data_IF_472431738146
#
_entry.id   IF_472431738146
#
_cell.length_a   1.000
_cell.length_b   1.000
_cell.length_c   1.000
_cell.angle_alpha   90.00
_cell.angle_beta   90.00
_cell.angle_gamma   90.00
#
_symmetry.space_group_name_H-M   'P 1'
#
loop_
_entity.id
_entity.type
_entity.pdbx_description
1 polymer ?
#
# COMPACT_ATOMS: atom_id res chain seq x y z
N UNK A 1 10.08 16.37 -0.84
CA UNK A 1 9.29 15.14 0.12
C UNK A 1 8.96 13.86 0.00
N UNK A 2 8.19 13.21 0.27
CA UNK A 2 8.13 12.27 -0.11
C UNK A 2 6.41 12.16 -0.19
N UNK A 3 5.75 11.35 -0.65
CA UNK A 3 4.61 11.37 -1.34
C UNK A 3 4.56 9.72 -0.41
N UNK A 4 3.02 10.09 0.61
CA UNK A 4 2.66 8.36 1.05
C UNK A 4 1.27 8.21 0.15
N UNK A 5 1.79 6.37 0.43
CA UNK A 5 0.67 6.19 -0.81
C UNK A 5 0.00 4.61 0.18
N UNK A 6 -1.33 4.23 -0.17
CA UNK A 6 -2.26 2.78 0.84
C UNK A 6 -2.65 2.17 -0.49
N UNK A 7 -2.57 1.02 -0.15
CA UNK A 7 -3.26 -0.19 -0.73
C UNK A 7 -3.71 -1.24 -0.24
N UNK A 8 -4.98 -1.69 -0.42
CA UNK A 8 -5.66 -3.30 0.53
C UNK A 8 -4.52 -4.46 -0.44
N UNK A 9 -4.42 -5.35 0.47
CA UNK A 9 -3.84 -6.40 -0.01
C UNK A 9 -4.68 -7.34 0.41
N UNK A 10 -5.16 -7.92 -0.74
CA UNK A 10 -5.99 -9.36 -0.38
C UNK A 10 -5.41 -10.49 -0.60
N UNK A 11 -4.90 -10.99 0.57
CA UNK A 11 -4.28 -12.45 0.61
C UNK A 11 -5.43 -13.61 -0.13
N UNK A 12 -4.94 -14.13 -1.31
CA UNK A 12 -5.95 -15.12 -1.88
C UNK A 12 -6.39 -16.34 -1.06
N UNK A 13 -7.48 -16.83 -0.44
CA UNK A 13 -7.59 -18.20 0.15
C UNK A 13 -6.73 -19.17 -0.13
N UNK A 14 -5.50 -19.34 0.19
CA UNK A 14 -4.93 -20.76 -0.36
C UNK A 14 -6.01 -21.80 0.76
N UNK A 15 -6.20 -22.88 -0.12
CA UNK A 15 -6.80 -23.84 0.21
C UNK A 15 -5.68 -24.47 1.17
N UNK A 16 -5.30 -24.08 2.52
CA UNK A 16 -4.89 -24.84 3.35
C UNK A 16 -5.14 -25.59 4.25
N UNK A 17 -6.30 -26.48 4.36
CA UNK A 17 -6.82 -27.61 5.12
C UNK A 17 -6.41 -27.10 6.57
N UNK A 18 -5.76 -26.07 7.07
CA UNK A 18 -4.93 -26.16 8.55
C UNK A 18 -4.57 -24.47 8.99
N UNK A 19 -5.34 -24.04 9.46
CA UNK A 19 -6.23 -22.70 9.92
C UNK A 19 -7.47 -22.94 10.20
N UNK A 20 -8.06 -23.13 11.65
CA UNK A 20 -8.73 -22.89 12.23
C UNK A 20 -9.86 -21.90 12.33
N UNK A 21 -9.18 -20.49 11.50
CA UNK A 21 -9.74 -19.28 12.02
C UNK A 21 -9.85 -18.91 10.40
N UNK A 22 -11.25 -18.83 9.76
CA UNK A 22 -11.11 -18.32 8.43
C UNK A 22 -11.36 -16.75 8.33
N UNK A 23 -10.10 -15.98 9.12
CA UNK A 23 -10.36 -14.70 8.34
C UNK A 23 -8.76 -14.60 7.49
N UNK A 24 -9.07 -14.22 6.19
CA UNK A 24 -8.39 -13.42 5.51
C UNK A 24 -7.22 -12.55 5.93
N UNK A 25 -6.44 -13.09 6.05
CA UNK A 25 -5.19 -12.29 6.20
C UNK A 25 -5.19 -10.84 5.21
N UNK A 26 -5.69 -10.45 5.13
CA UNK A 26 -5.74 -8.83 4.20
C UNK A 26 -4.99 -8.02 5.22
N UNK A 27 -4.50 -6.97 4.88
CA UNK A 27 -3.60 -5.93 5.56
C UNK A 27 -3.63 -4.41 4.68
N UNK A 28 -3.54 -3.53 4.65
CA UNK A 28 -2.98 -2.17 4.37
C UNK A 28 -2.08 -1.78 4.46
N UNK A 29 -1.18 -1.52 3.07
CA UNK A 29 -0.03 -1.33 3.22
C UNK A 29 0.59 0.30 2.81
N UNK A 30 1.26 0.58 3.59
CA UNK A 30 1.45 1.85 3.61
C UNK A 30 2.76 2.27 2.92
N UNK A 31 3.43 2.59 2.04
CA UNK A 31 4.30 2.84 1.12
C UNK A 31 4.53 4.17 0.85
N UNK A 32 5.53 4.95 0.12
CA UNK A 32 5.65 6.21 -0.20
C UNK A 32 6.73 6.00 -0.98
N UNK A 33 7.08 7.38 -1.86
CA UNK A 33 7.83 7.65 -3.41
C UNK A 33 8.20 9.12 -2.53
N UNK A 34 9.59 8.88 -3.08
CA UNK A 34 10.78 10.62 -3.51
C UNK A 34 10.72 10.41 -4.93
N UNK A 35 10.98 11.53 -5.34
CA UNK A 35 11.63 11.86 -6.57
C UNK A 35 12.92 11.73 -6.93
N UNK A 36 13.82 10.65 -7.33
CA UNK A 36 14.95 10.55 -7.83
C UNK A 36 15.60 10.59 -9.46
N UNK A 37 16.50 10.56 -9.66
CA UNK A 37 16.93 10.82 -11.44
C UNK A 37 16.68 9.45 -11.27
N UNK A 38 15.90 8.98 -12.46
CA UNK A 38 15.95 7.57 -12.96
C UNK A 38 17.21 7.05 -14.21
N UNK A 39 17.57 6.37 -14.14
CA UNK A 39 18.82 6.17 -15.04
C UNK A 39 17.54 5.10 -16.22
N UNK A 40 17.52 5.29 -17.66
CA UNK A 40 17.11 4.32 -18.28
C UNK A 40 17.54 2.48 -18.32
N UNK A 41 16.57 1.72 -17.37
CA UNK A 41 17.59 0.20 -17.39
C UNK A 41 17.24 -0.12 -18.50
N UNK A 42 18.02 -0.51 -19.27
CA UNK A 42 17.88 -1.55 -20.63
C UNK A 42 17.60 -2.84 -19.55
N UNK A 43 16.30 -3.35 -20.44
CA UNK A 43 15.89 -4.69 -19.63
C UNK A 43 17.21 -5.76 -20.16
N UNK A 44 17.80 -5.93 -18.92
CA UNK A 44 18.82 -6.47 -18.54
C UNK A 44 17.70 -8.19 -18.51
N UNK A 45 18.78 -9.12 -19.33
CA UNK A 45 17.63 -10.36 -19.84
C UNK A 45 17.90 -11.52 -18.85
N UNK A 46 16.70 -11.09 -17.80
CA UNK A 46 16.27 -11.98 -16.90
C UNK A 46 14.66 -12.08 -17.19
N UNK A 47 13.55 -13.36 -17.60
CA UNK A 47 12.48 -13.00 -17.63
C UNK A 47 11.93 -13.08 -16.74
N UNK A 48 12.30 -13.11 -15.37
CA UNK A 48 11.40 -13.77 -14.09
C UNK A 48 11.56 -12.81 -12.73
N UNK A 49 12.48 -12.06 -12.57
CA UNK A 49 12.66 -10.62 -11.71
C UNK A 49 11.71 -9.43 -11.85
N UNK A 50 10.70 -9.58 -11.29
CA UNK A 50 10.00 -8.13 -10.99
C UNK A 50 10.61 -6.98 -10.53
N UNK A 51 10.61 -5.70 -11.89
CA UNK A 51 11.45 -4.65 -11.32
C UNK A 51 11.27 -3.97 -10.26
N UNK A 52 12.16 -3.04 -9.35
CA UNK A 52 11.93 -2.40 -8.11
C UNK A 52 11.32 -1.63 -8.85
N UNK A 53 10.36 -0.18 -7.97
CA UNK A 53 9.89 0.91 -8.31
C UNK A 53 10.85 2.13 -8.09
N UNK A 54 11.42 3.01 -9.09
CA UNK A 54 13.04 3.30 -8.74
C UNK A 54 12.58 4.68 -7.78
N UNK A 55 11.19 5.04 -7.59
CA UNK A 55 10.85 6.37 -6.46
C UNK A 55 10.46 5.38 -5.29
N UNK A 56 10.52 4.45 -4.79
CA UNK A 56 10.50 4.00 -3.76
C UNK A 56 11.21 4.17 -2.35
N UNK A 57 10.89 4.87 -1.60
CA UNK A 57 11.79 5.32 -0.39
C UNK A 57 11.91 3.55 0.37
N UNK A 58 13.05 3.90 1.06
CA UNK A 58 13.69 3.17 1.84
C UNK A 58 12.62 2.76 3.26
N UNK A 59 12.86 1.70 4.13
CA UNK A 59 11.92 1.37 5.33
C UNK A 59 12.39 2.71 6.47
N UNK A 60 13.90 3.04 6.58
CA UNK A 60 14.34 3.89 7.19
C UNK A 60 13.83 5.43 6.75
N UNK A 61 13.14 5.81 5.90
CA UNK A 61 12.88 6.61 5.26
C UNK A 61 11.34 6.97 5.02
N UNK A 62 10.60 6.19 5.56
CA UNK A 62 9.11 5.86 5.38
C UNK A 62 9.23 6.00 7.20
N UNK A 63 9.64 5.62 7.74
CA UNK A 63 9.49 5.55 9.41
C UNK A 63 10.06 7.23 9.65
N UNK A 64 10.82 7.20 9.22
CA UNK A 64 11.36 9.05 9.83
C UNK A 64 9.93 9.81 8.74
N UNK A 65 9.77 9.48 7.90
CA UNK A 65 8.44 10.52 7.42
C UNK A 65 7.55 10.02 8.67
N UNK A 66 7.06 9.29 8.75
CA UNK A 66 5.84 8.78 9.54
C UNK A 66 6.07 9.50 10.77
N UNK A 67 7.04 9.28 11.21
CA UNK A 67 7.44 9.82 12.41
C UNK A 67 7.34 11.40 12.64
N UNK A 68 7.39 12.27 11.49
CA UNK A 68 7.33 13.77 11.34
C UNK A 68 5.96 13.86 10.99
N UNK A 69 5.71 13.23 10.74
CA UNK A 69 4.02 13.35 10.59
C UNK A 69 2.90 13.09 11.79
N UNK A 70 3.83 12.08 12.76
CA UNK A 70 3.15 12.37 13.32
C UNK A 70 3.36 13.01 14.75
N UNK A 71 4.31 13.81 14.91
CA UNK A 71 4.53 14.84 15.93
C UNK A 71 4.57 16.09 15.59
N UNK A 72 4.43 16.20 14.09
CA UNK A 72 3.42 17.65 13.40
C UNK A 72 2.14 17.23 13.65
N UNK A 73 1.34 15.96 14.48
CA UNK A 73 -0.20 16.07 14.31
C UNK A 73 -1.09 15.72 13.13
N UNK A 74 -0.07 15.40 11.72
CA UNK A 74 -0.80 15.65 10.77
C UNK A 74 -1.26 13.76 10.56
N UNK A 75 -1.08 13.11 11.05
CA UNK A 75 -1.31 11.77 11.07
C UNK A 75 -1.59 11.38 12.78
N UNK A 76 -2.26 10.33 13.05
CA UNK A 76 -2.88 9.59 14.05
C UNK A 76 -2.14 8.24 13.94
N UNK A 77 -0.57 7.59 14.70
CA UNK A 77 -0.34 6.20 14.33
C UNK A 77 -0.40 5.75 15.50
N UNK A 78 -0.73 4.55 15.57
CA UNK A 78 -1.57 3.80 16.56
C UNK A 78 -0.93 2.34 16.90
N UNK A 79 0.07 1.89 15.72
CA UNK A 79 0.72 0.88 15.42
C UNK A 79 1.46 0.48 16.57
N UNK A 80 1.10 -0.09 17.68
CA UNK A 80 2.89 -0.63 18.97
C UNK A 80 3.42 -1.26 17.89
N UNK A 81 3.45 -2.68 16.90
CA UNK A 81 4.39 -3.45 16.71
C UNK A 81 5.78 -2.13 15.85
N UNK A 82 4.77 -1.28 15.59
CA UNK A 82 5.83 -0.42 14.99
C UNK A 82 5.84 0.95 15.07
N UNK A 83 6.79 1.30 16.54
CA UNK A 83 6.56 2.43 17.23
C UNK A 83 7.60 3.59 16.13
N UNK A 84 7.03 4.27 16.36
CA UNK A 84 7.56 5.86 15.95
C UNK A 84 8.42 6.19 16.66
N UNK A 85 8.22 6.23 17.74
CA UNK A 85 8.65 6.93 18.96
C UNK A 85 9.78 5.28 19.54
N UNK A 86 11.27 5.95 19.67
CA UNK A 86 11.72 5.16 20.85
C UNK A 86 11.13 5.76 22.08
N UNK A 87 10.66 4.22 23.02
CA UNK A 87 10.43 4.75 24.65
C UNK A 87 11.31 5.07 25.40
N UNK A 88 10.70 6.30 25.68
CA UNK A 88 11.62 7.28 26.50
C UNK A 88 11.13 6.79 28.04
N UNK A 89 11.94 5.68 28.81
CA UNK A 89 11.79 5.11 29.97
C UNK A 89 11.81 6.37 30.90
N UNK A 90 10.95 7.36 30.78
CA UNK A 90 10.93 8.53 31.97
C UNK A 90 11.52 8.01 33.36
N UNK A 91 12.66 7.91 33.47
CA UNK A 91 13.49 6.98 34.74
C UNK A 91 13.25 8.25 35.83
N UNK A 92 12.34 7.99 36.50
CA UNK A 92 12.63 8.63 37.94
C UNK A 92 13.39 8.25 38.49
N UNK A 93 14.85 9.06 39.16
CA UNK A 93 15.73 8.78 39.78
C UNK A 93 15.57 8.56 41.15
N UNK A 94 15.49 7.00 41.52
CA UNK A 94 15.26 6.61 43.20
C UNK A 94 16.30 5.64 42.82
N UNK A 95 17.49 6.18 43.52
CA UNK A 95 18.63 5.10 44.02
C UNK A 95 18.55 3.84 44.38
N UNK A 96 18.58 2.69 44.11
CA UNK A 96 19.19 1.52 44.78
C UNK A 96 19.31 0.05 43.86
N UNK A 97 20.51 -0.39 43.54
CA UNK A 97 21.07 -1.87 42.87
C UNK A 97 20.06 -1.94 42.38
N UNK A 98 19.50 -2.44 40.77
CA UNK A 98 19.30 -3.13 39.84
C UNK A 98 19.60 -3.05 38.35
N UNK A 99 20.37 -2.42 38.29
CA UNK A 99 20.74 -2.14 36.92
C UNK A 99 21.31 -2.94 35.99
N UNK A 100 21.40 -4.80 36.33
CA UNK A 100 21.55 -5.49 35.46
C UNK A 100 20.50 -6.81 34.63
N UNK A 101 19.24 -6.83 35.52
CA UNK A 101 18.19 -6.99 35.01
C UNK A 101 17.22 -6.34 33.98
N UNK A 102 17.31 -5.17 34.31
CA UNK A 102 16.47 -3.71 33.37
C UNK A 102 17.44 -3.85 31.78
N UNK A 103 18.13 -3.58 31.93
CA UNK A 103 19.15 -4.15 30.77
C UNK A 103 18.92 -4.95 29.34
N UNK A 104 18.92 -6.39 30.41
CA UNK A 104 18.82 -7.74 29.80
C UNK A 104 17.22 -8.08 29.37
N UNK A 105 16.16 -7.05 29.83
CA UNK A 105 14.68 -6.80 29.77
C UNK A 105 14.24 -5.54 28.25
N UNK A 106 15.41 -5.07 28.64
CA UNK A 106 15.16 -3.85 27.55
C UNK A 106 15.97 -4.58 26.01
N UNK A 107 16.76 -4.75 26.00
CA UNK A 107 17.26 -5.54 24.72
C UNK A 107 16.42 -7.04 24.19
N UNK A 108 15.89 -7.90 25.31
CA UNK A 108 14.77 -8.73 24.58
C UNK A 108 13.24 -7.86 24.38
N UNK A 109 12.88 -6.47 24.52
CA UNK A 109 11.78 -6.01 24.35
C UNK A 109 11.95 -5.21 22.90
N UNK A 110 13.63 -4.51 23.05
CA UNK A 110 13.80 -4.06 21.83
C UNK A 110 14.17 -4.97 20.36
N UNK A 111 14.31 -6.03 20.96
CA UNK A 111 14.61 -7.36 19.69
C UNK A 111 13.42 -7.98 19.20
N UNK A 112 12.06 -7.87 20.12
CA UNK A 112 11.31 -8.65 19.54
C UNK A 112 10.19 -7.44 18.90
N UNK A 113 10.28 -5.77 19.48
CA UNK A 113 9.92 -5.36 18.82
C UNK A 113 10.84 -4.85 17.38
N UNK A 114 11.51 -5.11 17.46
CA UNK A 114 12.33 -4.74 15.68
C UNK A 114 11.90 -6.39 15.03
N UNK A 115 11.61 -7.56 15.40
CA UNK A 115 11.51 -8.75 14.76
C UNK A 115 10.01 -8.00 14.08
N UNK A 116 9.01 -7.67 15.32
CA UNK A 116 7.69 -7.39 14.82
C UNK A 116 7.76 -6.73 13.51
N UNK A 117 8.52 -5.61 13.94
CA UNK A 117 8.51 -4.21 12.93
C UNK A 117 9.04 -4.77 11.07
N UNK A 118 9.80 -6.08 11.65
CA UNK A 118 9.98 -6.50 10.36
C UNK A 118 9.23 -7.30 9.49
N UNK A 119 8.70 -7.99 10.36
CA UNK A 119 7.55 -8.99 9.47
C UNK A 119 6.09 -8.46 9.22
N UNK A 120 5.99 -6.81 9.61
CA UNK A 120 4.85 -6.31 9.15
C UNK A 120 5.82 -5.81 7.52
N UNK A 121 6.91 -5.19 7.58
CA UNK A 121 7.62 -5.12 6.48
C UNK A 121 7.55 -6.10 5.23
N UNK A 122 6.60 -5.76 3.84
CA UNK A 122 6.56 -6.21 2.88
C UNK A 122 6.78 -6.06 1.78
N UNK A 123 7.40 -7.12 0.58
CA UNK A 123 7.45 -6.67 -0.34
C UNK A 123 6.00 -7.25 -1.51
N UNK A 124 5.64 -6.08 -2.26
CA UNK A 124 4.65 -6.55 -3.37
C UNK A 124 4.84 -6.26 -4.73
N UNK A 125 3.94 -6.66 -5.48
CA UNK A 125 3.94 -6.39 -6.84
C UNK A 125 2.45 -5.65 -6.76
N UNK A 126 2.87 -4.21 -7.15
CA UNK A 126 1.34 -3.54 -7.11
C UNK A 126 1.27 -2.92 -8.98
N UNK A 127 0.72 -2.36 -9.21
CA UNK A 127 0.26 -1.92 -10.99
C UNK A 127 -0.06 -0.54 -11.01
N UNK A 128 1.54 0.02 -11.47
CA UNK A 128 1.48 1.65 -11.52
C UNK A 128 1.45 1.71 -12.82
N UNK A 129 0.97 3.41 -12.97
CA UNK A 129 1.18 3.84 -13.99
C UNK A 129 2.34 4.24 -14.68
N UNK A 130 2.83 3.56 -15.84
CA UNK A 130 3.86 3.83 -16.87
C UNK A 130 3.83 4.35 -17.99
N UNK A 131 5.06 4.75 -18.24
CA UNK A 131 5.22 5.49 -19.74
C UNK A 131 6.07 5.13 -20.36
N UNK A 132 5.90 3.86 -22.00
CA UNK A 132 6.66 3.42 -22.25
C UNK A 132 8.26 4.58 -22.73
N UNK A 133 8.75 4.68 -22.54
CA UNK A 133 9.53 5.32 -23.90
C UNK A 133 10.32 4.59 -24.99
N UNK A 134 9.32 5.41 -26.24
CA UNK A 134 9.79 4.91 -27.53
C UNK A 134 11.55 5.24 -27.98
N UNK A 135 12.26 3.97 -27.90
CA UNK A 135 14.24 4.42 -27.98
C UNK A 135 13.64 4.98 -29.43
N UNK A 136 14.37 6.73 -29.41
CA UNK A 136 14.34 7.39 -30.64
C UNK A 136 14.80 6.73 -31.70
N UNK A 137 13.89 7.05 -32.75
CA UNK A 137 13.92 6.43 -33.84
C UNK A 137 15.76 7.17 -34.58
N UNK A 138 15.92 6.29 -34.56
CA UNK A 138 17.42 6.82 -35.04
C UNK A 138 17.35 5.27 -36.26
N UNK A 139 17.81 6.18 -37.74
CA UNK A 139 17.48 4.92 -39.26
C UNK A 139 18.85 3.91 -39.16
N UNK A 140 19.62 3.87 -38.09
CA UNK A 140 20.58 2.76 -38.09
C UNK A 140 19.85 1.58 -37.15
N UNK A 141 18.78 1.55 -36.47
CA UNK A 141 18.32 0.56 -35.33
C UNK A 141 17.08 -0.58 -36.75
N UNK A 142 17.29 -0.09 -37.31
CA UNK A 142 15.89 -0.67 -38.24
C UNK A 142 16.18 -2.32 -38.49
N UNK A 143 17.29 -2.42 -38.40
CA UNK A 143 17.81 -4.00 -38.85
C UNK A 143 18.70 -5.22 -37.24
N UNK A 144 18.30 -4.52 -36.55
CA UNK A 144 19.34 -5.76 -35.13
C UNK A 144 17.97 -5.80 -33.96
N UNK A 145 17.48 -6.26 -34.10
CA UNK A 145 16.46 -7.39 -32.71
C UNK A 145 15.25 -5.87 -32.90
N UNK A 146 14.18 -6.45 -31.54
CA UNK A 146 13.11 -5.54 -31.30
C UNK A 146 13.68 -4.84 -29.92
N UNK A 147 14.00 -3.48 -30.18
CA UNK A 147 14.76 -2.55 -29.38
C UNK A 147 13.28 -2.38 -28.01
N UNK A 148 13.69 -3.31 -26.98
CA UNK A 148 12.63 -3.44 -26.32
C UNK A 148 12.63 -2.16 -25.26
N UNK A 149 11.03 -1.59 -24.91
CA UNK A 149 10.63 -0.47 -24.78
C UNK A 149 11.30 -0.30 -23.02
N UNK A 150 12.23 0.53 -23.05
CA UNK A 150 12.28 1.45 -21.80
C UNK A 150 10.98 1.95 -21.26
N UNK A 151 10.78 1.47 -19.69
CA UNK A 151 9.53 1.76 -18.68
C UNK A 151 9.81 3.10 -17.96
N UNK A 152 9.01 4.11 -17.90
CA UNK A 152 9.64 5.01 -16.83
C UNK A 152 7.96 5.37 -15.70
N UNK A 153 8.07 4.21 -14.73
CA UNK A 153 7.02 4.59 -13.78
C UNK A 153 6.50 6.45 -13.38
N UNK A 154 5.30 6.32 -13.49
CA UNK A 154 4.63 7.85 -13.10
C UNK A 154 4.97 8.53 -11.75
N UNK A 155 6.03 9.33 -11.23
CA UNK A 155 6.03 9.93 -9.92
C UNK A 155 4.99 10.35 -9.63
N UNK A 156 4.01 10.19 -8.32
CA UNK A 156 2.90 10.64 -8.23
C UNK A 156 2.97 12.64 -7.98
N UNK A 157 3.65 12.91 -7.54
CA UNK A 157 3.55 14.68 -7.68
C UNK A 157 3.91 15.05 -8.93
N UNK A 158 4.21 13.89 -10.67
CA UNK A 158 4.55 14.64 -11.52
C UNK A 158 3.47 15.66 -12.10
N UNK A 159 3.33 16.26 -13.10
CA UNK A 159 2.28 16.95 -13.40
C UNK A 159 1.20 15.99 -13.87
N UNK A 160 0.00 15.67 -14.64
CA UNK A 160 -0.85 15.16 -15.17
C UNK A 160 -0.49 15.20 -17.14
N UNK A 161 0.42 16.07 -16.71
CA UNK A 161 1.14 16.39 -18.42
C UNK A 161 2.31 15.80 -18.71
N UNK A 162 2.45 14.53 -19.28
CA UNK A 162 3.55 14.11 -19.50
C UNK A 162 4.58 15.26 -21.20
N UNK A 163 5.88 14.80 -21.27
CA UNK A 163 6.66 15.23 -21.97
C UNK A 163 5.76 15.00 -23.43
N UNK A 164 5.62 13.94 -23.66
CA UNK A 164 4.49 13.67 -24.79
C UNK A 164 3.26 13.61 -24.54
N UNK A 165 2.56 14.80 -25.05
CA UNK A 165 0.89 14.63 -25.06
C UNK A 165 -0.46 13.84 -25.81
N UNK A 166 0.58 12.59 -25.80
CA UNK A 166 0.01 11.48 -26.49
C UNK A 166 -0.15 10.44 -26.01
N UNK A 167 0.76 10.28 -25.47
CA UNK A 167 1.26 8.44 -24.80
C UNK A 167 0.28 8.68 -23.41
N UNK A 168 -0.49 7.86 -23.40
CA UNK A 168 -1.26 7.41 -22.07
C UNK A 168 -0.69 6.55 -21.48
N UNK A 169 -0.36 6.85 -20.04
CA UNK A 169 0.20 6.11 -19.07
C UNK A 169 -1.01 4.37 -19.38
N UNK A 170 0.10 3.65 -19.32
CA UNK A 170 0.02 1.70 -19.15
C UNK A 170 -0.02 1.79 -17.64
N UNK A 171 -0.72 0.55 -17.45
CA UNK A 171 -0.30 0.23 -15.94
C UNK A 171 0.41 -0.97 -15.96
N UNK A 172 2.39 -1.24 -15.48
CA UNK A 172 2.84 -1.97 -15.27
C UNK A 172 3.35 -2.66 -13.90
N UNK A 173 3.42 -3.68 -13.56
CA UNK A 173 3.75 -4.49 -12.35
C UNK A 173 5.38 -4.05 -11.99
N UNK A 174 5.26 -3.26 -10.88
CA UNK A 174 6.19 -3.05 -10.29
C UNK A 174 6.49 -3.51 -8.55
N UNK A 175 8.14 -3.71 -7.82
CA UNK A 175 8.28 -4.42 -6.54
C UNK A 175 8.28 -3.23 -5.99
N UNK A 176 7.37 -2.83 -5.17
CA UNK A 176 7.32 -2.27 -4.01
C UNK A 176 7.25 -2.49 -2.57
N UNK A 177 7.70 -1.61 -1.25
CA UNK A 177 8.00 -2.15 -0.38
C UNK A 177 7.36 -1.51 0.87
N UNK A 178 6.87 -1.85 1.78
CA UNK A 178 6.00 -0.92 2.82
C UNK A 178 5.67 -1.83 4.37
N UNK A 179 5.18 -1.08 4.70
CA UNK A 179 4.21 -1.27 6.63
C UNK A 179 2.80 -2.10 6.18
N UNK A 180 2.50 -3.81 6.28
CA UNK A 180 1.69 -3.79 6.27
C UNK A 180 0.44 -3.35 7.89
N UNK A 181 -0.20 -2.94 7.61
CA UNK A 181 -1.60 -2.47 8.43
C UNK A 181 -2.44 -3.65 8.94
N UNK A 182 -2.59 -4.13 10.07
CA UNK A 182 -3.89 -5.21 10.44
C UNK A 182 -5.32 -4.49 9.80
N UNK A 183 -6.47 -4.74 9.67
CA UNK A 183 -7.88 -4.06 9.35
C UNK A 183 -8.15 -3.06 10.21
N UNK A 184 -7.89 -3.28 11.72
CA UNK A 184 -8.59 -1.95 12.67
C UNK A 184 -7.53 -1.38 12.35
N UNK A 185 -6.15 -1.40 12.27
CA UNK A 185 -5.13 -0.47 12.61
C UNK A 185 -5.10 0.35 11.36
N UNK A 186 -5.49 -0.02 10.19
CA UNK A 186 -5.64 0.83 8.56
C UNK A 186 -6.93 1.87 9.37
N UNK A 187 -7.81 1.23 9.54
CA UNK A 187 -9.50 2.13 9.56
C UNK A 187 -8.69 3.14 10.77
N UNK A 188 -8.38 3.01 12.07
CA UNK A 188 -7.68 4.11 12.79
C UNK A 188 -6.74 4.95 12.02
N UNK A 189 -5.50 4.52 11.03
CA UNK A 189 -5.09 5.55 10.57
C UNK A 189 -5.76 5.93 9.50
N UNK A 190 -6.83 5.47 8.63
CA UNK A 190 -7.23 6.30 7.29
C UNK A 190 -8.53 7.33 7.92
N UNK A 191 -8.97 6.89 9.34
CA UNK A 191 -9.90 8.14 9.82
C UNK A 191 -9.25 9.23 10.62
N UNK A 192 -7.44 9.11 10.54
CA UNK A 192 -6.91 10.19 11.14
C UNK A 192 -6.26 11.40 9.83
N UNK A 193 -6.23 10.79 8.90
CA UNK A 193 -6.11 11.36 7.77
C UNK A 193 -6.62 12.65 7.45
N UNK A 194 -6.28 14.04 6.79
CA UNK A 194 -6.78 14.85 7.13
C UNK A 194 -7.85 15.07 5.64
N UNK A 195 -9.09 16.04 5.61
CA UNK A 195 -10.00 15.87 4.97
C UNK A 195 -9.92 16.93 4.00
N UNK A 196 -9.30 17.88 3.93
CA UNK A 196 -9.24 19.00 3.27
C UNK A 196 -8.46 18.91 2.21
N UNK A 197 -9.55 19.56 0.69
CA UNK A 197 -7.92 19.41 -0.38
C UNK A 197 -7.64 20.60 -0.14
N UNK A 198 -7.83 21.41 0.39
CA UNK A 198 -7.27 23.32 0.72
C UNK A 198 -6.25 23.55 0.83
N UNK A 199 -5.13 22.99 1.53
CA UNK A 199 -3.78 22.80 1.28
C UNK A 199 -3.15 21.46 0.41
N UNK A 200 -2.66 21.88 -0.75
CA UNK A 200 -1.44 20.95 -1.38
C UNK A 200 -0.61 20.36 -1.09
N UNK A 201 -1.45 19.43 0.53
CA UNK A 201 -0.60 18.54 1.36
C UNK A 201 0.48 17.52 0.43
N UNK A 202 1.42 17.95 -0.24
CA UNK A 202 2.42 17.37 -0.86
C UNK A 202 2.70 15.68 -0.73
N UNK A 203 2.62 15.54 0.41
CA UNK A 203 2.64 14.28 1.17
C UNK A 203 1.75 13.56 1.06
N UNK A 204 0.94 13.40 0.52
CA UNK A 204 -0.61 12.94 0.81
C UNK A 204 -0.71 12.59 -0.85
N UNK A 205 -0.93 11.28 -1.19
CA UNK A 205 -1.27 10.84 -2.41
C UNK A 205 -2.83 10.44 -2.70
N UNK A 206 -3.41 10.82 -3.97
CA UNK A 206 -4.81 10.56 -4.77
C UNK A 206 -5.43 8.96 -4.48
N UNK A 207 -4.43 7.89 -3.67
CA UNK A 207 -5.15 6.73 -3.08
C UNK A 207 -5.28 6.99 -1.67
N UNK A 208 -4.38 7.49 -1.02
CA UNK A 208 -5.10 7.56 0.61
C UNK A 208 -6.13 8.45 0.71
N UNK A 209 -6.00 9.47 0.03
CA UNK A 209 -7.47 10.12 -0.11
C UNK A 209 -8.52 9.40 -0.43
N UNK A 210 -8.29 8.85 -1.25
CA UNK A 210 -9.48 7.76 -1.94
C UNK A 210 -10.06 6.75 -1.01
N UNK A 211 -9.11 6.40 -0.27
CA UNK A 211 -9.25 5.49 0.85
C UNK A 211 -9.17 5.74 2.15
N UNK A 212 -9.29 6.70 2.92
CA UNK A 212 -9.64 7.89 3.34
C UNK A 212 -11.35 8.54 3.86
N UNK A 213 -11.50 8.79 2.33
CA UNK A 213 -13.23 8.78 1.78
C UNK A 213 -13.55 7.68 2.02
N UNK A 214 -13.62 6.28 1.41
CA UNK A 214 -14.18 5.04 1.66
C UNK A 214 -14.32 4.75 2.85
N UNK A 215 -13.39 4.72 3.48
CA UNK A 215 -12.74 3.69 5.06
C UNK A 215 -14.23 4.97 5.93
N UNK A 216 -14.36 5.63 5.56
CA UNK A 216 -15.66 6.90 6.38
C UNK A 216 -16.62 6.89 5.91
N UNK A 217 -17.05 6.37 4.62
CA UNK A 217 -18.37 5.90 4.22
C UNK A 217 -18.60 4.58 4.88
N UNK A 218 -17.67 3.95 4.90
CA UNK A 218 -17.85 2.37 5.19
C UNK A 218 -18.41 2.69 6.99
N UNK A 219 -17.58 3.39 8.05
CA UNK A 219 -17.83 3.53 8.78
C UNK A 219 -19.35 4.16 8.93
N UNK A 220 -19.85 4.89 8.18
CA UNK A 220 -21.44 5.58 8.15
C UNK A 220 -22.30 4.26 7.57
N UNK A 221 -22.16 3.43 7.07
CA UNK A 221 -22.89 2.61 6.64
C UNK A 221 -23.01 1.30 8.06
N UNK A 222 -21.71 1.50 8.52
CA UNK A 222 -21.96 0.44 9.88
C UNK A 222 -22.63 0.97 10.98
N UNK A 223 -22.55 2.34 11.02
CA UNK A 223 -23.27 3.52 11.82
C UNK A 223 -24.72 3.69 11.68
N UNK A 224 -25.14 3.12 10.32
CA UNK A 224 -26.51 2.64 9.92
C UNK A 224 -26.89 1.82 9.63
N UNK A 225 -26.34 0.49 10.46
CA UNK A 225 -26.20 -0.77 10.15
C UNK A 225 -27.19 -1.55 8.58
N UNK A 226 -26.46 -0.77 8.09
CA UNK A 226 -25.96 -1.25 6.33
C UNK A 226 -25.41 -2.30 5.87
N UNK A 227 -25.62 -3.60 6.93
CA UNK A 227 -25.10 -4.97 6.61
C UNK A 227 -25.89 -6.50 7.11
N UNK A 228 -26.03 -7.18 6.31
CA UNK A 228 -26.55 -8.53 6.26
C UNK A 228 -25.60 -9.64 6.81
N UNK A 229 -25.90 -10.94 7.39
CA UNK A 229 -25.57 -11.90 7.65
C UNK A 229 -25.46 -12.71 6.49
N UNK A 230 -24.46 -13.20 5.40
CA UNK A 230 -24.65 -13.91 3.99
C UNK A 230 -24.03 -15.31 4.55
N UNK A 231 -24.63 -16.80 4.21
CA UNK A 231 -23.73 -17.86 4.10
C UNK A 231 -23.59 -18.05 2.38
N UNK A 232 -21.71 -17.79 2.36
CA UNK A 232 -21.09 -18.33 1.13
C UNK A 232 -20.65 -20.12 1.46
N UNK A 233 -20.93 -21.07 0.03
CA UNK A 233 -21.34 -22.02 0.08
C UNK A 233 -20.18 -21.88 -1.01
N UNK A 234 -18.57 -22.48 -0.44
CA UNK A 234 -17.77 -22.55 -1.54
C UNK A 234 -17.39 -24.34 -0.95
N UNK A 235 -17.73 -25.25 -2.21
CA UNK A 235 -17.82 -26.74 -2.46
C UNK A 235 -18.57 -26.87 -1.06
N UNK A 236 -18.08 -27.71 -0.11
CA UNK A 236 -18.04 -28.60 1.37
C UNK A 236 -18.12 -27.33 2.21
N UNK A 237 -18.21 -26.73 2.58
CA UNK A 237 -17.91 -25.81 3.64
C UNK A 237 -18.69 -24.03 3.16
N UNK A 238 -19.96 -23.89 4.34
CA UNK A 238 -20.84 -22.78 4.24
C UNK A 238 -19.70 -21.71 5.28
N UNK A 239 -19.42 -20.61 4.79
CA UNK A 239 -18.68 -19.76 5.72
C UNK A 239 -19.90 -18.55 5.54
N UNK A 240 -19.85 -18.39 7.04
CA UNK A 240 -20.71 -17.00 7.35
C UNK A 240 -19.90 -15.75 7.11
N UNK A 241 -20.80 -14.50 6.35
CA UNK A 241 -19.34 -13.34 6.07
C UNK A 241 -21.15 -12.36 6.33
N UNK A 242 -20.23 -10.99 6.58
CA UNK A 242 -20.91 -9.79 6.40
C UNK A 242 -21.01 -9.49 5.23
N UNK A 243 -22.42 -8.72 4.70
CA UNK A 243 -22.28 -8.33 3.32
C UNK A 243 -22.71 -6.91 3.83
N UNK A 244 -21.75 -5.89 3.04
CA UNK A 244 -22.54 -4.26 3.29
C UNK A 244 -23.85 -4.32 1.91
N UNK A 245 -25.00 -4.02 2.68
CA UNK A 245 -26.44 -3.61 2.03
C UNK A 245 -26.25 -2.29 1.43
N UNK A 246 -26.41 -2.36 0.22
CA UNK A 246 -26.45 -1.14 -0.86
C UNK A 246 -27.86 -0.57 -1.51
N UNK A 247 -28.71 -0.69 -0.58
CA UNK A 247 -30.62 -1.16 -1.39
C UNK A 247 -31.12 0.17 -1.50
N UNK A 248 -30.23 1.56 -1.27
CA UNK A 248 -30.73 2.61 -1.01
C UNK A 248 -30.04 3.77 -2.46
N UNK A 249 -30.91 4.03 -3.06
CA UNK A 249 -30.37 4.90 -4.13
C UNK A 249 -29.62 5.64 -3.97
N UNK A 250 -29.12 6.26 -2.36
CA UNK A 250 -27.98 7.17 -2.28
C UNK A 250 -27.27 6.89 -2.05
N UNK A 251 -26.99 5.37 -1.35
CA UNK A 251 -25.56 4.39 -1.27
C UNK A 251 -25.42 4.14 -2.38
N UNK A 252 -26.18 3.65 -3.75
CA UNK A 252 -26.02 3.63 -5.29
C UNK A 252 -25.19 4.20 -5.73
N UNK A 253 -25.85 5.63 -5.49
CA UNK A 253 -25.18 6.79 -6.61
C UNK A 253 -23.58 6.87 -5.65
N UNK A 254 -23.54 6.97 -4.44
CA UNK A 254 -22.12 6.86 -3.80
C UNK A 254 -21.13 5.79 -3.87
N UNK A 255 -21.17 4.50 -4.17
CA UNK A 255 -20.67 3.27 -4.74
C UNK A 255 -20.33 4.09 -6.29
N UNK A 256 -20.91 4.46 -7.19
CA UNK A 256 -20.62 4.76 -8.49
C UNK A 256 -19.70 6.03 -8.40
N UNK A 257 -19.92 6.30 -8.09
CA UNK A 257 -18.80 7.81 -7.47
C UNK A 257 -17.74 7.72 -7.56
N UNK A 258 -17.46 6.65 -6.44
CA UNK A 258 -16.32 5.89 -6.05
C UNK A 258 -15.42 5.42 -6.84
N UNK A 259 -16.19 4.13 -7.44
CA UNK A 259 -15.71 3.38 -8.84
C UNK A 259 -15.16 4.28 -9.89
N UNK A 260 -15.93 5.69 -10.64
CA UNK A 260 -15.79 6.39 -11.19
C UNK A 260 -14.28 7.36 -10.73
N UNK A 261 -14.11 7.48 -9.52
CA UNK A 261 -12.80 8.46 -8.94
C UNK A 261 -11.93 7.35 -8.87
N UNK A 262 -12.27 5.99 -8.38
CA UNK A 262 -10.82 4.91 -8.18
C UNK A 262 -9.54 5.36 -8.99
N UNK A 263 -8.72 5.70 -7.89
CA UNK A 263 -7.62 6.17 -8.54
C UNK A 263 -6.92 4.77 -9.32
N UNK A 264 -5.68 5.12 -10.41
CA UNK A 264 -5.37 3.75 -11.01
C UNK A 264 -4.66 2.76 -10.69
N UNK A 265 -3.73 2.99 -9.37
CA UNK A 265 -3.71 2.31 -8.33
C UNK A 265 -4.03 1.23 -7.54
N UNK A 266 -5.46 1.89 -7.53
CA UNK A 266 -6.11 0.99 -6.54
C UNK A 266 -7.07 0.60 -7.62
N UNK A 267 -6.87 -0.13 -8.70
CA UNK A 267 -7.76 -1.00 -9.58
C UNK A 267 -7.36 -2.21 -9.64
N UNK A 268 -5.61 -2.42 -9.60
CA UNK A 268 -4.72 -3.44 -10.05
C UNK A 268 -4.51 -4.39 -8.69
N UNK A 269 -5.65 -5.04 -8.22
CA UNK A 269 -5.47 -6.52 -7.55
C UNK A 269 -4.93 -7.60 -8.43
N UNK A 270 -3.70 -7.97 -9.12
CA UNK A 270 -3.49 -8.96 -8.92
C UNK A 270 -3.09 -10.01 -8.52
N UNK A 271 -3.89 -11.14 -8.54
CA UNK A 271 -3.75 -12.76 -7.75
C UNK A 271 -2.33 -12.42 -7.71
N UNK A 272 -1.91 -12.97 -6.54
CA UNK A 272 -0.34 -13.57 -6.40
C UNK A 272 0.11 -15.15 -7.42
N UNK A 273 -0.40 -15.12 -8.79
CA UNK A 273 -0.39 -16.21 -9.66
C UNK A 273 0.69 -16.15 -10.20
N UNK A 274 1.78 -16.89 -9.52
CA UNK A 274 2.74 -17.63 -10.78
C UNK A 274 2.68 -18.43 -11.46
N UNK A 275 1.44 -18.15 -12.39
CA UNK A 275 0.79 -19.20 -13.15
C UNK A 275 0.46 -18.64 -14.57
N UNK A 276 1.08 -18.78 -15.68
CA UNK A 276 1.03 -18.13 -17.08
C UNK A 276 -1.17 -18.19 -17.18
N UNK A 277 -1.79 -16.97 -16.77
CA UNK A 277 -3.08 -17.33 -17.88
C UNK A 277 -3.02 -17.18 -19.00
N UNK A 278 -3.15 -18.40 -19.97
CA UNK A 278 -3.47 -18.83 -21.04
C UNK A 278 -4.74 -18.32 -21.25
N UNK A 279 -4.51 -17.62 -22.06
CA UNK A 279 -5.60 -16.75 -22.75
C UNK A 279 -6.86 -17.67 -23.44
N UNK A 280 -7.44 -18.42 -23.37
CA UNK A 280 -8.89 -18.81 -23.87
C UNK A 280 -9.96 -18.33 -24.39
N UNK A 281 -9.98 -18.00 -25.83
CA UNK A 281 -10.63 -17.19 -26.49
C UNK A 281 -12.39 -17.79 -26.09
#
# INVERSE_FOLDING_TARGET
MAILHGSWLLQPQTSSLAQPSGVQASCFLIWGEAWRRVEPQAEDTQRDTMLPHPFVITAAELIEGLRSLHHSRQINWAVSDVPLEARHTTATKTKSARSKAQSATQTLEAATLSQAANARWQSVALALPTYPVEAGETEEAMQTSPSRAIAIPQHSAAPSHSPDENAAPTLQVWQIQGVCLKPLEAIQFLQSLPLSSVSEESWLSGDLRFWSHVARWHLDLLARSKFLPILERSDEVAIARWQTLLDSAADQARLEHFSRQMPAVCRAYQPSSTEPIEAAL
#
